data_IF_782640273625
#
_entry.id   IF_782640273625
#
_cell.length_a   1.000
_cell.length_b   1.000
_cell.length_c   1.000
_cell.angle_alpha   90.00
_cell.angle_beta   90.00
_cell.angle_gamma   90.00
#
_symmetry.space_group_name_H-M   'P 1'
#
loop_
_entity.id
_entity.type
_entity.pdbx_description
1 polymer ?
#
# COMPACT_ATOMS: atom_id res chain seq x y z
N UNK A 1 -18.68 -5.99 -5.66
CA UNK A 1 -17.59 -5.38 -4.26
C UNK A 1 -17.67 -6.60 -3.29
N UNK A 2 -19.05 -6.94 -2.86
CA UNK A 2 -19.00 -7.40 -1.62
C UNK A 2 -17.93 -8.94 -1.50
N UNK A 3 -17.90 -9.84 -2.45
CA UNK A 3 -17.43 -10.61 -2.74
C UNK A 3 -15.60 -10.16 -2.19
N UNK A 4 -15.31 -9.29 -2.76
CA UNK A 4 -13.76 -8.76 -3.27
C UNK A 4 -13.54 -8.19 -1.31
N UNK A 5 -14.63 -7.58 -0.58
CA UNK A 5 -14.46 -7.59 0.84
C UNK A 5 -15.23 -8.51 1.81
N UNK A 6 -15.33 -10.13 1.11
CA UNK A 6 -16.07 -10.69 1.88
C UNK A 6 -14.59 -11.05 3.22
N UNK A 7 -15.51 -11.64 4.40
CA UNK A 7 -14.47 -12.14 5.26
C UNK A 7 -14.00 -13.50 4.95
N UNK A 8 -14.06 -14.10 4.07
CA UNK A 8 -13.51 -15.24 3.02
C UNK A 8 -11.68 -14.87 2.32
N UNK A 9 -12.19 -13.73 1.62
CA UNK A 9 -11.29 -13.22 0.79
C UNK A 9 -10.36 -12.49 1.72
N UNK A 10 -10.78 -12.07 2.59
CA UNK A 10 -9.56 -11.51 3.74
C UNK A 10 -8.79 -12.43 4.37
N UNK A 11 -9.50 -13.89 4.76
CA UNK A 11 -8.69 -14.63 4.99
C UNK A 11 -6.87 -15.28 4.11
N UNK A 12 -7.53 -15.03 3.57
CA UNK A 12 -6.92 -15.50 1.87
C UNK A 12 -5.64 -14.76 1.75
N UNK A 13 -5.92 -13.31 1.97
CA UNK A 13 -5.16 -12.24 1.55
C UNK A 13 -4.40 -12.08 3.05
N UNK A 14 -5.10 -12.03 4.01
CA UNK A 14 -4.58 -12.02 5.28
C UNK A 14 -3.48 -13.63 5.48
N UNK A 15 -3.59 -14.73 5.11
CA UNK A 15 -2.85 -15.75 5.86
C UNK A 15 -2.16 -16.21 4.70
N UNK A 16 -2.72 -16.28 3.70
CA UNK A 16 -1.96 -17.06 2.18
C UNK A 16 -1.23 -16.40 1.05
N UNK A 17 -2.01 -15.05 0.61
CA UNK A 17 -0.90 -13.73 0.26
C UNK A 17 -0.48 -12.52 0.54
N UNK A 18 -0.42 -13.02 1.87
CA UNK A 18 0.41 -11.81 2.77
C UNK A 18 2.00 -12.05 2.58
N UNK A 19 2.93 -11.24 2.47
CA UNK A 19 4.27 -11.55 2.36
C UNK A 19 5.01 -12.10 3.43
N UNK A 20 4.40 -13.29 3.35
CA UNK A 20 5.30 -13.98 4.93
C UNK A 20 5.13 -13.16 6.27
N UNK A 21 5.69 -12.59 6.88
CA UNK A 21 5.79 -11.94 7.81
C UNK A 21 5.33 -10.65 7.99
N UNK A 22 4.42 -9.97 7.23
CA UNK A 22 3.91 -8.97 7.67
C UNK A 22 2.51 -9.23 8.17
N UNK A 23 2.14 -10.21 8.11
CA UNK A 23 0.38 -10.44 8.77
C UNK A 23 0.03 -10.12 9.80
N UNK A 24 1.23 -9.65 10.70
CA UNK A 24 1.15 -9.76 12.54
C UNK A 24 1.16 -8.25 12.47
N UNK A 25 1.33 -7.49 11.44
CA UNK A 25 2.19 -6.12 11.35
C UNK A 25 0.89 -5.29 10.48
N UNK A 26 0.41 -5.82 9.59
CA UNK A 26 -0.36 -4.98 8.45
C UNK A 26 -1.61 -5.83 7.98
N UNK A 27 -3.01 -5.43 7.60
CA UNK A 27 -3.52 -5.77 6.89
C UNK A 27 -3.13 -5.36 5.20
N UNK A 28 -2.12 -5.73 4.60
CA UNK A 28 -1.47 -5.13 3.54
C UNK A 28 -2.83 -4.99 2.23
N UNK A 29 -3.30 -5.39 1.98
CA UNK A 29 -4.79 -5.45 0.63
C UNK A 29 -5.40 -4.17 1.86
N UNK A 30 -6.01 -4.13 2.91
CA UNK A 30 -7.15 -3.48 3.21
C UNK A 30 -6.24 -2.33 3.56
N UNK A 31 -5.29 -2.03 3.97
CA UNK A 31 -4.65 -0.68 4.02
C UNK A 31 -4.75 -0.26 2.55
N UNK A 32 -3.74 -0.96 1.62
CA UNK A 32 -4.38 -0.10 0.13
C UNK A 32 -5.32 0.04 -0.41
N UNK A 33 -6.17 -0.31 -0.28
CA UNK A 33 -7.54 -0.08 -0.60
C UNK A 33 -8.09 1.50 0.22
N UNK A 34 -8.26 1.31 1.57
CA UNK A 34 -8.15 2.88 2.19
C UNK A 34 -7.48 3.80 1.88
N UNK A 35 -6.25 3.36 0.95
CA UNK A 35 -4.89 4.30 0.61
C UNK A 35 -5.79 5.23 -0.29
N UNK A 36 -5.97 3.95 -1.28
CA UNK A 36 -6.58 4.35 -2.77
C UNK A 36 -7.85 5.08 -2.30
N UNK A 37 -8.99 4.58 -1.43
CA UNK A 37 -9.94 5.35 -1.01
C UNK A 37 -9.44 7.21 -0.87
N UNK A 38 -8.40 7.04 0.07
CA UNK A 38 -8.58 8.44 0.46
C UNK A 38 -7.44 9.66 -0.91
N UNK A 39 -6.91 8.63 -1.48
CA UNK A 39 -5.99 9.25 -2.68
C UNK A 39 -7.25 10.24 -3.72
N UNK A 40 -8.84 9.21 -3.27
CA UNK A 40 -10.14 9.61 -4.53
C UNK A 40 -11.05 10.48 -3.95
N UNK A 41 -9.95 11.05 -2.73
CA UNK A 41 -11.46 12.08 -2.05
C UNK A 41 -11.93 11.31 -0.72
N UNK A 42 -12.39 10.20 -0.96
CA UNK A 42 -12.63 9.82 0.22
C UNK A 42 -11.92 9.17 1.86
N UNK A 43 -12.42 9.72 2.69
CA UNK A 43 -11.82 9.35 4.06
C UNK A 43 -12.35 8.60 4.85
N UNK A 44 -12.09 7.37 4.38
CA UNK A 44 -12.50 6.75 5.35
C UNK A 44 -12.33 6.46 6.71
N UNK A 45 -13.25 6.21 7.93
CA UNK A 45 -12.37 5.69 9.37
C UNK A 45 -12.74 4.37 9.28
N UNK A 46 -11.33 3.90 9.82
CA UNK A 46 -10.88 2.95 10.15
C UNK A 46 -10.43 1.91 11.53
N UNK A 47 -11.34 1.76 12.29
CA UNK A 47 -11.11 0.92 13.74
C UNK A 47 -10.50 0.13 13.82
N UNK A 48 -8.97 -0.18 13.42
CA UNK A 48 -8.59 -1.59 13.40
C UNK A 48 -7.08 -1.04 13.99
N UNK A 49 -6.24 -1.90 14.84
CA UNK A 49 -4.73 -2.21 15.06
C UNK A 49 -4.10 -2.36 13.86
N UNK A 50 -4.23 -3.13 12.87
CA UNK A 50 -4.46 -3.45 11.62
C UNK A 50 -3.75 -2.08 10.37
N UNK A 51 -4.68 -1.24 10.27
CA UNK A 51 -4.30 -0.30 9.64
C UNK A 51 -3.61 1.01 9.79
N UNK A 52 -2.52 1.34 9.62
CA UNK A 52 -1.96 2.78 10.71
C UNK A 52 -2.62 4.15 10.22
N UNK A 53 -3.21 4.50 10.60
CA UNK A 53 -3.86 5.79 10.80
C UNK A 53 -2.87 7.12 9.42
N UNK A 54 -1.60 6.93 10.18
CA UNK A 54 -0.70 7.35 10.11
C UNK A 54 -0.15 7.80 9.12
N UNK A 55 -0.50 6.53 8.00
CA UNK A 55 0.08 5.85 6.69
C UNK A 55 -1.12 6.38 5.63
N UNK A 56 -2.82 6.89 5.58
CA UNK A 56 -3.55 7.25 5.09
C UNK A 56 -3.37 8.42 4.41
N UNK A 57 -3.05 9.18 5.12
CA UNK A 57 -2.95 10.28 4.55
C UNK A 57 -2.10 10.58 3.24
N UNK A 58 -2.64 11.59 2.22
CA UNK A 58 -1.81 11.45 0.77
C UNK A 58 -0.82 13.05 1.36
N UNK A 59 0.46 12.29 1.43
CA UNK A 59 1.32 13.73 1.83
C UNK A 59 2.84 12.92 1.15
N UNK A 60 3.14 13.23 -0.26
CA UNK A 60 4.46 13.01 -0.75
C UNK A 60 5.31 13.66 -0.87
N UNK A 61 6.17 13.53 0.22
CA UNK A 61 7.56 14.27 0.29
C UNK A 61 7.63 15.13 -1.06
N UNK A 62 8.27 16.51 -0.57
CA UNK A 62 8.69 17.57 -1.51
C UNK A 62 9.24 17.10 -2.68
N UNK A 63 10.77 16.18 -1.98
CA UNK A 63 12.01 16.00 -2.79
C UNK A 63 11.81 14.38 -2.66
N UNK A 64 12.45 13.24 -3.62
CA UNK A 64 12.50 12.21 -3.07
C UNK A 64 14.20 12.33 -3.53
N UNK A 65 15.32 11.85 -2.92
CA UNK A 65 16.52 12.23 -2.27
C UNK A 65 17.05 11.04 -4.02
N UNK A 66 17.85 10.68 -4.32
CA UNK A 66 18.72 9.69 -5.24
C UNK A 66 20.15 9.49 -4.70
N UNK A 67 20.32 9.03 -3.82
CA UNK A 67 21.56 8.73 -2.78
C UNK A 67 22.17 8.07 -3.72
N UNK A 68 22.11 7.34 -4.32
CA UNK A 68 22.95 5.89 -4.74
C UNK A 68 23.35 6.32 -6.35
N UNK A 69 24.53 6.54 -6.85
CA UNK A 69 25.07 6.44 -8.00
C UNK A 69 24.30 5.93 -9.31
N UNK A 70 23.92 4.41 -9.34
CA UNK A 70 23.03 3.84 -9.55
C UNK A 70 20.95 4.07 -9.87
N UNK A 71 21.23 5.33 -8.77
CA UNK A 71 20.00 5.65 -9.31
C UNK A 71 19.83 6.69 -10.48
N UNK A 72 20.87 7.32 -10.27
CA UNK A 72 21.42 8.65 -10.93
C UNK A 72 21.37 8.31 -12.50
N UNK A 73 22.19 7.30 -12.64
CA UNK A 73 22.28 6.34 -14.08
C UNK A 73 21.78 6.22 -14.53
N UNK A 74 20.10 5.35 -13.53
CA UNK A 74 18.94 4.99 -14.35
C UNK A 74 18.12 5.95 -15.24
N UNK A 75 17.80 5.47 -16.55
CA UNK A 75 17.23 6.00 -17.26
C UNK A 75 15.60 5.83 -17.97
N UNK A 76 14.72 5.85 -17.32
CA UNK A 76 13.32 5.30 -17.94
C UNK A 76 12.83 5.08 -18.93
N UNK A 77 13.54 6.18 -19.89
CA UNK A 77 13.06 6.55 -21.00
C UNK A 77 13.64 5.71 -21.86
N UNK A 78 14.63 5.16 -21.13
CA UNK A 78 15.61 4.30 -22.33
C UNK A 78 14.83 3.20 -22.92
N UNK A 79 14.87 2.94 -24.20
CA UNK A 79 14.21 1.76 -24.68
C UNK A 79 14.96 0.61 -24.33
N UNK A 80 14.08 -0.64 -23.85
CA UNK A 80 14.10 -1.38 -23.28
C UNK A 80 14.70 -2.61 -24.60
N UNK A 81 16.19 -3.34 -24.40
CA UNK A 81 16.55 -3.94 -25.79
C UNK A 81 16.10 -5.31 -25.92
#
# INVERSE_FOLDING_TARGET
MADLTSPKMAKVRNKQLEFGYTHFFIGTHATMYAKIAWRAGYEVEVDTPYIPKEWLPIQPLAKYEEPYAFMRAYDADLPTV
#
